data_IF_274048920884
#
_entry.id   IF_274048920884
#
_cell.length_a   1.000
_cell.length_b   1.000
_cell.length_c   1.000
_cell.angle_alpha   90.00
_cell.angle_beta   90.00
_cell.angle_gamma   90.00
#
_symmetry.space_group_name_H-M   'P 1'
#
loop_
_entity.id
_entity.type
_entity.pdbx_description
1 polymer ?
#
# COMPACT_ATOMS: atom_id res chain seq x y z
N UNK A 1 25.84 -90.37 -2.37
CA UNK A 1 27.46 -90.43 -2.46
C UNK A 1 28.10 -89.95 -3.83
N UNK A 2 29.31 -89.91 -3.95
CA UNK A 2 30.27 -89.07 -4.34
C UNK A 2 29.95 -87.32 -4.05
N UNK A 3 31.70 -86.96 -4.33
CA UNK A 3 32.07 -86.22 -3.56
C UNK A 3 33.11 -85.40 -4.58
N UNK A 4 33.60 -83.91 -3.47
CA UNK A 4 34.33 -83.14 -4.39
C UNK A 4 34.99 -82.31 -5.55
N UNK A 5 34.22 -81.06 -5.21
CA UNK A 5 35.72 -80.11 -5.97
C UNK A 5 36.07 -79.72 -6.96
N UNK A 6 35.85 -78.52 -7.71
CA UNK A 6 36.81 -77.18 -7.06
C UNK A 6 36.01 -75.82 -7.25
N UNK A 7 36.17 -74.73 -6.73
CA UNK A 7 37.73 -74.29 -6.54
C UNK A 7 37.63 -73.29 -5.45
N UNK A 8 38.66 -72.20 -5.29
CA UNK A 8 38.58 -70.80 -4.75
C UNK A 8 38.94 -69.58 -5.91
N UNK A 9 38.07 -68.80 -6.11
CA UNK A 9 39.22 -67.39 -6.17
C UNK A 9 38.19 -66.43 -6.01
N UNK A 10 38.72 -65.16 -5.08
CA UNK A 10 38.51 -64.16 -4.28
C UNK A 10 38.56 -63.24 -5.44
N UNK A 11 37.58 -62.74 -5.17
CA UNK A 11 37.24 -60.73 -6.53
C UNK A 11 36.68 -59.87 -4.96
N UNK A 12 37.60 -58.92 -4.91
CA UNK A 12 37.33 -58.13 -3.73
C UNK A 12 36.27 -56.90 -4.24
N UNK A 13 34.98 -57.00 -3.17
CA UNK A 13 34.37 -55.92 -3.13
C UNK A 13 35.06 -54.37 -2.85
N UNK A 14 34.96 -53.58 -3.81
CA UNK A 14 35.01 -52.19 -3.65
C UNK A 14 33.82 -51.38 -3.81
N UNK A 15 33.08 -51.37 -2.34
CA UNK A 15 32.10 -50.13 -2.17
C UNK A 15 32.88 -48.86 -2.82
N UNK A 16 32.13 -47.93 -3.76
CA UNK A 16 32.79 -46.77 -4.30
C UNK A 16 31.67 -45.70 -3.13
N UNK A 17 32.05 -45.35 -2.13
CA UNK A 17 31.65 -44.26 -1.44
C UNK A 17 31.36 -42.66 -1.73
N UNK A 18 30.74 -42.56 -2.12
CA UNK A 18 30.34 -40.98 -3.16
C UNK A 18 29.90 -40.27 -1.66
N UNK A 19 31.42 -39.47 -1.41
CA UNK A 19 31.84 -38.72 -0.37
C UNK A 19 30.68 -37.22 -1.19
N UNK A 20 29.61 -37.15 -0.48
CA UNK A 20 29.05 -35.86 -0.61
C UNK A 20 29.62 -34.81 -0.13
N UNK A 21 30.69 -34.29 -0.77
CA UNK A 21 31.23 -33.48 -0.17
C UNK A 21 30.22 -32.47 -0.18
N UNK A 22 29.63 -31.47 1.48
CA UNK A 22 28.62 -30.47 1.53
C UNK A 22 29.62 -29.59 1.21
N UNK A 23 30.27 -28.89 0.18
CA UNK A 23 30.74 -27.33 -0.63
C UNK A 23 29.64 -26.46 -0.18
N UNK A 24 29.97 -26.00 0.72
CA UNK A 24 29.05 -24.50 1.11
C UNK A 24 29.99 -23.46 0.27
N UNK A 25 29.55 -23.64 -0.87
CA UNK A 25 30.52 -22.69 -1.20
C UNK A 25 30.13 -21.22 -1.57
N UNK A 26 30.71 -19.90 -0.99
CA UNK A 26 30.64 -18.76 -1.43
C UNK A 26 30.37 -18.44 -2.44
N UNK A 27 30.70 -18.66 -3.42
CA UNK A 27 30.60 -18.66 -4.83
C UNK A 27 28.70 -18.63 -5.69
N UNK A 28 28.73 -20.51 -5.04
CA UNK A 28 27.27 -20.50 -5.48
C UNK A 28 26.08 -19.53 -5.02
N UNK A 29 26.28 -18.90 -3.88
CA UNK A 29 25.49 -18.05 -3.72
C UNK A 29 25.69 -16.61 -3.93
N UNK A 30 27.00 -16.16 -4.36
CA UNK A 30 27.12 -15.67 -4.81
C UNK A 30 26.71 -15.40 -6.93
N UNK A 31 26.95 -16.14 -7.40
CA UNK A 31 26.22 -16.70 -8.32
C UNK A 31 24.48 -16.38 -8.80
N UNK A 32 24.19 -17.40 -7.66
CA UNK A 32 22.70 -17.32 -7.64
C UNK A 32 22.08 -15.68 -8.03
N UNK A 33 22.64 -14.98 -6.62
CA UNK A 33 22.15 -13.36 -6.19
C UNK A 33 22.31 -12.36 -7.33
N UNK A 34 23.64 -12.57 -8.17
CA UNK A 34 23.79 -12.31 -9.13
C UNK A 34 22.99 -12.44 -10.54
N UNK A 35 22.62 -13.85 -10.56
CA UNK A 35 21.69 -14.07 -11.16
C UNK A 35 19.95 -13.26 -11.06
N UNK A 36 19.65 -13.27 -9.50
CA UNK A 36 18.41 -12.91 -9.37
C UNK A 36 18.29 -11.13 -9.23
N UNK A 37 19.45 -10.47 -9.20
CA UNK A 37 19.54 -9.35 -9.29
C UNK A 37 19.46 -9.15 -11.06
N UNK A 38 20.19 -9.74 -11.93
CA UNK A 38 19.87 -9.35 -12.85
C UNK A 38 18.79 -9.56 -13.79
N UNK A 39 18.12 -10.76 -13.27
CA UNK A 39 16.94 -10.88 -13.88
C UNK A 39 15.55 -10.02 -12.85
N UNK A 40 16.17 -9.49 -11.99
CA UNK A 40 15.21 -8.31 -11.08
C UNK A 40 15.22 -7.29 -11.61
N UNK A 41 16.62 -6.62 -12.20
CA UNK A 41 16.77 -5.25 -13.02
C UNK A 41 16.43 -5.32 -14.52
N UNK A 42 16.38 -6.58 -15.11
CA UNK A 42 15.65 -6.53 -16.43
C UNK A 42 14.03 -6.50 -16.28
N UNK A 43 13.57 -6.93 -15.50
CA UNK A 43 12.18 -7.30 -14.99
C UNK A 43 11.20 -5.61 -15.50
N UNK A 44 12.07 -4.99 -14.97
CA UNK A 44 11.83 -3.59 -14.95
C UNK A 44 11.80 -2.97 -15.92
N UNK A 45 11.97 -3.29 -16.93
CA UNK A 45 11.92 -2.90 -18.19
C UNK A 45 11.12 -3.35 -19.51
N UNK A 46 10.09 -4.42 -18.60
CA UNK A 46 9.71 -5.12 -19.56
C UNK A 46 8.08 -4.75 -20.01
N UNK A 47 7.63 -4.48 -20.47
CA UNK A 47 6.27 -3.85 -20.97
C UNK A 47 5.02 -4.64 -20.27
N UNK A 48 4.30 -3.41 -19.98
CA UNK A 48 3.02 -4.18 -18.41
C UNK A 48 2.59 -5.71 -19.09
N UNK A 49 2.24 -5.81 -20.41
CA UNK A 49 1.75 -7.08 -20.63
C UNK A 49 2.24 -7.78 -20.63
N UNK A 50 3.73 -7.84 -20.90
CA UNK A 50 4.74 -9.00 -20.60
C UNK A 50 5.45 -9.30 -19.66
N UNK A 51 5.34 -8.19 -18.61
CA UNK A 51 5.25 -8.75 -17.01
C UNK A 51 4.26 -9.14 -16.24
N UNK A 52 3.00 -9.01 -16.64
CA UNK A 52 2.01 -9.23 -15.89
C UNK A 52 1.85 -10.95 -16.89
N UNK A 53 2.27 -11.24 -17.84
CA UNK A 53 2.30 -12.55 -18.63
C UNK A 53 3.32 -13.41 -17.51
N UNK A 54 4.45 -12.60 -17.47
CA UNK A 54 5.61 -13.54 -16.45
C UNK A 54 5.27 -13.94 -15.18
N UNK A 55 4.51 -12.99 -14.37
CA UNK A 55 4.02 -12.85 -13.31
C UNK A 55 2.69 -14.27 -12.76
N UNK A 56 2.28 -14.12 -14.16
CA UNK A 56 1.18 -15.39 -14.36
C UNK A 56 1.84 -16.74 -14.34
N UNK A 57 3.28 -16.54 -15.35
CA UNK A 57 3.79 -17.71 -15.34
C UNK A 57 4.16 -18.15 -13.89
N UNK A 58 5.31 -17.58 -13.20
CA UNK A 58 5.75 -17.36 -11.68
C UNK A 58 4.10 -18.10 -10.49
N UNK A 59 3.34 -17.60 -10.83
CA UNK A 59 1.72 -18.15 -9.99
C UNK A 59 1.83 -19.62 -10.12
N UNK A 60 1.38 -19.88 -12.00
CA UNK A 60 1.50 -21.24 -12.17
C UNK A 60 2.43 -22.28 -11.65
N UNK A 61 3.56 -21.91 -11.73
CA UNK A 61 4.77 -22.78 -11.63
C UNK A 61 4.80 -23.12 -10.06
N UNK A 62 5.23 -21.90 -9.65
CA UNK A 62 5.32 -21.96 -8.09
C UNK A 62 3.76 -21.92 -7.34
N UNK A 63 3.56 -20.18 -6.71
CA UNK A 63 2.89 -19.68 -5.71
C UNK A 63 2.89 -18.29 -6.00
N UNK A 64 1.26 -17.71 -5.72
CA UNK A 64 1.18 -16.79 -5.49
C UNK A 64 2.38 -15.83 -4.68
N UNK A 65 2.04 -16.88 -3.33
CA UNK A 65 3.38 -16.09 -2.37
C UNK A 65 4.80 -15.92 -3.22
N UNK A 66 5.34 -16.96 -4.17
CA UNK A 66 6.66 -16.85 -4.86
C UNK A 66 6.11 -15.52 -5.90
N UNK A 67 5.41 -15.98 -6.41
CA UNK A 67 5.60 -14.55 -7.47
C UNK A 67 5.38 -12.66 -6.81
N UNK A 68 4.30 -12.40 -5.27
CA UNK A 68 4.45 -11.70 -3.93
C UNK A 68 6.20 -11.29 -3.65
N UNK A 69 6.83 -12.41 -3.60
CA UNK A 69 8.26 -12.39 -3.10
C UNK A 69 9.59 -12.06 -4.30
N UNK A 70 8.75 -12.49 -5.43
CA UNK A 70 9.38 -11.81 -6.47
C UNK A 70 9.34 -10.32 -6.75
N UNK A 71 8.31 -10.19 -6.59
CA UNK A 71 7.66 -9.03 -6.88
C UNK A 71 8.15 -7.73 -5.80
N UNK A 72 8.45 -8.42 -4.49
CA UNK A 72 9.49 -7.43 -3.58
C UNK A 72 10.88 -7.44 -3.93
N UNK A 73 11.37 -8.79 -4.59
CA UNK A 73 12.79 -8.82 -4.85
C UNK A 73 13.13 -7.39 -6.22
N UNK A 74 12.28 -7.47 -7.04
CA UNK A 74 12.17 -6.72 -8.14
C UNK A 74 12.01 -5.48 -7.86
N UNK A 75 10.69 -4.64 -6.99
CA UNK A 75 10.72 -3.36 -6.72
C UNK A 75 10.86 -2.71 -5.36
N UNK A 76 11.16 -3.48 -4.80
CA UNK A 76 11.62 -2.85 -3.71
C UNK A 76 12.87 -2.34 -3.37
N UNK A 77 13.38 -1.47 -2.81
CA UNK A 77 14.64 -1.76 -1.47
C UNK A 77 14.43 -0.69 -0.56
N UNK A 78 14.66 -1.26 0.37
CA UNK A 78 15.15 -0.51 2.12
C UNK A 78 13.31 -0.39 2.75
N UNK A 79 12.43 -1.26 2.09
CA UNK A 79 10.89 -1.08 2.20
C UNK A 79 10.34 -0.28 1.36
N UNK A 80 11.08 0.61 0.17
CA UNK A 80 10.23 1.76 -0.61
C UNK A 80 10.47 0.92 -2.20
N UNK A 81 9.38 1.68 -2.92
CA UNK A 81 9.27 0.94 -4.23
C UNK A 81 10.44 2.27 -5.25
N UNK A 82 11.10 1.47 -5.88
CA UNK A 82 11.87 2.03 -6.56
C UNK A 82 11.54 3.02 -7.89
N UNK A 83 12.30 4.32 -7.86
CA UNK A 83 11.76 5.50 -8.97
C UNK A 83 11.94 4.39 -10.55
N UNK A 84 10.99 4.97 -11.17
CA UNK A 84 11.43 4.73 -13.01
C UNK A 84 10.95 3.46 -12.94
N UNK A 85 10.18 2.49 -12.63
CA UNK A 85 9.43 1.09 -12.98
C UNK A 85 8.61 0.93 -13.43
N UNK A 86 7.94 -0.01 -13.85
CA UNK A 86 6.92 -0.31 -14.54
C UNK A 86 5.82 -0.64 -13.57
N UNK A 87 4.12 -0.20 -13.56
CA UNK A 87 3.77 -0.46 -12.36
C UNK A 87 3.61 -1.33 -11.43
N UNK A 88 4.36 -1.61 -10.68
CA UNK A 88 4.22 -2.63 -9.42
C UNK A 88 2.70 -3.03 -8.75
N UNK A 89 1.80 -2.19 -8.85
CA UNK A 89 0.35 -2.08 -8.45
C UNK A 89 -0.70 -3.09 -8.84
N UNK A 90 -0.36 -2.89 -10.39
CA UNK A 90 -0.74 -3.81 -11.69
C UNK A 90 -0.34 -5.42 -11.28
N UNK A 91 0.62 -5.66 -11.07
CA UNK A 91 1.48 -6.81 -11.08
C UNK A 91 0.96 -7.96 -9.41
N UNK A 92 0.89 -6.89 -8.83
CA UNK A 92 0.52 -6.93 -6.88
C UNK A 92 -1.43 -7.19 -7.42
N UNK A 93 -2.10 -6.82 -8.13
CA UNK A 93 -3.27 -6.72 -8.55
C UNK A 93 -3.80 -8.59 -8.89
N UNK A 94 -2.32 -8.59 -10.00
CA UNK A 94 -2.56 -9.81 -10.78
C UNK A 94 -2.54 -11.12 -9.64
N UNK A 95 -1.30 -11.45 -8.34
CA UNK A 95 -1.30 -11.97 -7.64
C UNK A 95 -2.10 -11.77 -6.39
N UNK A 96 -2.92 -11.16 -6.15
CA UNK A 96 -4.41 -10.79 -5.39
C UNK A 96 -5.06 -11.91 -5.78
N UNK A 97 -5.44 -11.42 -7.50
CA UNK A 97 -6.48 -12.55 -7.83
C UNK A 97 -6.13 -13.54 -7.56
N UNK A 98 -4.90 -14.15 -7.46
CA UNK A 98 -4.33 -15.68 -7.65
C UNK A 98 -4.47 -16.09 -5.98
N UNK A 99 -4.50 -15.28 -5.14
CA UNK A 99 -4.40 -15.41 -3.67
C UNK A 99 -6.12 -15.90 -3.29
N UNK A 100 -7.08 -15.05 -4.15
CA UNK A 100 -8.57 -15.52 -3.57
C UNK A 100 -8.76 -16.85 -4.68
N UNK A 101 -8.19 -16.94 -6.16
CA UNK A 101 -8.39 -18.39 -6.78
C UNK A 101 -7.67 -19.39 -5.54
N UNK A 102 -6.49 -19.30 -4.63
CA UNK A 102 -6.44 -20.36 -4.06
C UNK A 102 -6.98 -20.50 -2.56
N UNK A 103 -6.86 -19.42 -2.28
CA UNK A 103 -7.65 -19.80 -0.81
C UNK A 103 -8.78 -18.51 -0.33
N UNK A 104 -9.81 -18.28 -1.59
CA UNK A 104 -10.79 -17.62 -1.29
C UNK A 104 -10.44 -16.10 -0.52
N UNK A 105 -11.87 -15.69 0.49
CA UNK A 105 -11.06 -14.58 0.72
C UNK A 105 -10.69 -14.24 2.33
N UNK A 106 -9.85 -15.44 2.49
CA UNK A 106 -8.60 -15.60 3.63
C UNK A 106 -7.55 -15.41 2.39
N UNK A 107 -7.44 -15.83 1.15
CA UNK A 107 -5.92 -14.53 0.64
C UNK A 107 -6.29 -13.13 0.58
N UNK A 108 -6.84 -12.12 1.11
CA UNK A 108 -7.08 -11.05 1.97
C UNK A 108 -6.02 -11.24 2.84
N UNK A 109 -5.70 -11.90 3.66
CA UNK A 109 -4.50 -11.91 5.00
C UNK A 109 -3.25 -12.61 4.22
N UNK A 110 -3.17 -12.57 2.60
CA UNK A 110 -2.09 -12.72 2.42
C UNK A 110 -1.24 -11.32 1.65
N UNK A 111 -2.00 -10.34 1.77
CA UNK A 111 -2.21 -8.88 1.02
C UNK A 111 -1.37 -7.81 1.95
N UNK A 112 -0.36 -7.23 1.53
CA UNK A 112 0.06 -6.16 2.77
C UNK A 112 -0.11 -4.23 1.47
N UNK A 113 0.82 -3.74 2.12
CA UNK A 113 0.57 -2.11 1.20
C UNK A 113 1.74 -1.70 0.36
N UNK A 114 2.39 -2.71 0.34
CA UNK A 114 3.77 -2.09 -0.55
C UNK A 114 4.20 -2.19 -1.96
N UNK A 115 2.56 -2.29 -2.21
CA UNK A 115 2.28 -1.81 -3.90
C UNK A 115 0.92 -1.24 -3.46
N UNK A 116 0.88 -0.70 -2.84
CA UNK A 116 -0.43 0.79 -3.29
C UNK A 116 -1.82 0.07 -2.76
N UNK A 117 -1.72 -1.29 -2.03
CA UNK A 117 -3.09 -2.13 -1.89
C UNK A 117 -3.63 -2.65 -2.57
N UNK A 118 -2.71 -2.63 -4.07
CA UNK A 118 -3.36 -3.61 -5.42
C UNK A 118 -3.51 -5.02 -4.79
N UNK A 119 -3.08 -5.39 -3.82
CA UNK A 119 -2.67 -7.33 -3.88
C UNK A 119 -4.40 -6.96 -3.17
N UNK A 120 -4.82 -6.19 -2.73
CA UNK A 120 -6.23 -6.42 -2.15
C UNK A 120 -7.48 -6.08 -3.18
N UNK A 121 -7.26 -4.94 -3.89
CA UNK A 121 -7.69 -4.95 -4.89
C UNK A 121 -8.09 -5.79 -5.69
N UNK A 122 -6.86 -7.13 -6.39
CA UNK A 122 -7.11 -8.42 -7.10
C UNK A 122 -8.12 -9.24 -6.14
N UNK A 123 -7.34 -9.40 -4.74
CA UNK A 123 -8.72 -9.96 -4.24
C UNK A 123 -10.11 -9.96 -4.28
N UNK A 124 -10.34 -8.74 -4.35
CA UNK A 124 -11.72 -7.92 -3.71
C UNK A 124 -12.33 -7.99 -5.39
N UNK A 125 -11.50 -7.52 -6.45
CA UNK A 125 -12.21 -7.59 -7.33
C UNK A 125 -12.77 -8.74 -8.36
N UNK A 126 -11.72 -10.01 -7.98
CA UNK A 126 -12.05 -11.81 -8.42
C UNK A 126 -13.27 -12.14 -7.25
N UNK A 127 -13.21 -12.02 -5.92
CA UNK A 127 -14.49 -12.15 -5.00
C UNK A 127 -15.59 -11.32 -5.87
N UNK A 128 -15.74 -10.54 -5.86
CA UNK A 128 -16.61 -9.55 -6.29
C UNK A 128 -17.60 -10.53 -8.11
N UNK A 129 -15.85 -10.76 -8.65
CA UNK A 129 -16.39 -11.42 -10.12
C UNK A 129 -17.03 -12.82 -10.02
N UNK A 130 -16.76 -13.86 -8.80
CA UNK A 130 -17.22 -15.06 -9.05
C UNK A 130 -18.00 -15.24 -7.81
N UNK A 131 -18.19 -14.58 -6.68
CA UNK A 131 -19.49 -14.84 -5.54
C UNK A 131 -20.31 -13.33 -5.72
N UNK A 132 -19.98 -12.43 -6.55
CA UNK A 132 -20.73 -11.26 -6.56
C UNK A 132 -21.08 -10.19 -5.59
N UNK A 133 -21.25 -8.82 -5.75
CA UNK A 133 -20.81 -7.68 -4.25
C UNK A 133 -21.44 -7.88 -3.15
N UNK A 134 -22.56 -9.47 -2.92
CA UNK A 134 -23.09 -9.71 -1.71
C UNK A 134 -21.80 -10.34 -1.15
N UNK A 135 -21.06 -10.67 -1.54
CA UNK A 135 -19.48 -11.33 -0.79
C UNK A 135 -18.99 -10.49 0.01
N UNK A 136 -18.96 -9.28 -0.40
CA UNK A 136 -18.44 -8.23 1.14
C UNK A 136 -18.46 -8.23 1.99
N UNK A 137 -19.07 -8.95 2.72
CA UNK A 137 -19.56 -8.86 4.11
C UNK A 137 -18.49 -9.82 4.75
N UNK A 138 -18.06 -10.88 4.10
CA UNK A 138 -17.04 -11.31 4.71
C UNK A 138 -15.44 -10.89 4.62
N UNK A 139 -15.15 -9.61 4.28
CA UNK A 139 -13.84 -9.01 4.05
C UNK A 139 -13.73 -8.59 5.53
N UNK A 140 -15.10 -8.31 6.81
CA UNK A 140 -15.01 -8.28 7.96
C UNK A 140 -14.53 -9.58 8.45
N UNK A 141 -14.98 -10.48 8.57
CA UNK A 141 -14.37 -12.17 8.95
C UNK A 141 -13.05 -11.90 9.19
N UNK A 142 -12.27 -11.80 7.86
CA UNK A 142 -10.78 -11.76 7.87
C UNK A 142 -10.16 -11.03 8.21
N UNK A 143 -10.59 -8.88 7.97
CA UNK A 143 -9.50 -8.68 8.33
C UNK A 143 -9.96 -7.93 10.21
N UNK A 144 -10.73 -8.52 10.39
CA UNK A 144 -10.68 -8.43 11.68
C UNK A 144 -9.80 -9.99 12.52
N UNK A 145 -9.57 -10.47 12.15
CA UNK A 145 -8.09 -10.93 12.33
C UNK A 145 -6.66 -10.56 11.90
N UNK A 146 -6.78 -9.92 11.62
CA UNK A 146 -5.49 -8.48 11.77
C UNK A 146 -4.95 -7.93 11.90
N UNK A 147 -3.27 -7.53 12.23
CA UNK A 147 -3.10 -6.41 13.22
C UNK A 147 -3.69 -5.17 13.19
N UNK A 148 -4.59 -5.28 11.58
CA UNK A 148 -4.91 -3.73 11.63
C UNK A 148 -5.91 -3.85 10.86
N UNK A 149 -7.13 -3.64 11.36
CA UNK A 149 -8.27 -4.44 10.50
C UNK A 149 -8.89 -3.42 9.83
N UNK A 150 -9.16 -1.94 10.64
CA UNK A 150 -9.34 -0.93 9.99
C UNK A 150 -8.49 -0.89 8.29
N UNK A 151 -7.21 -0.53 8.50
CA UNK A 151 -6.50 -0.72 6.88
C UNK A 151 -6.99 -2.03 6.44
N UNK A 152 -6.94 -3.01 6.46
CA UNK A 152 -8.00 -4.25 5.60
C UNK A 152 -8.86 -3.85 4.84
N UNK A 153 -9.91 -3.54 5.37
CA UNK A 153 -11.14 -3.36 4.97
C UNK A 153 -10.86 -1.81 4.29
N UNK A 154 -10.26 -0.64 4.59
CA UNK A 154 -9.54 0.53 4.01
C UNK A 154 -9.39 -0.15 2.38
N UNK A 155 -8.21 -0.77 2.55
CA UNK A 155 -7.62 -1.55 1.11
C UNK A 155 -8.86 -2.49 0.41
N UNK A 156 -9.24 -2.85 1.11
CA UNK A 156 -10.49 -3.94 0.39
C UNK A 156 -11.96 -2.76 -0.45
N UNK A 157 -12.24 -1.69 0.24
CA UNK A 157 -13.20 -0.44 -0.09
C UNK A 157 -12.21 0.35 -1.67
N UNK A 158 -10.88 0.29 -1.40
CA UNK A 158 -10.34 0.51 -2.84
C UNK A 158 -11.11 -1.00 -3.94
N UNK A 159 -10.44 -1.57 -3.91
CA UNK A 159 -11.03 -2.93 -4.78
C UNK A 159 -12.34 -3.16 -5.21
N UNK A 160 -13.45 -2.79 -3.42
CA UNK A 160 -14.73 -2.79 -4.22
C UNK A 160 -15.04 -1.76 -5.26
N UNK A 161 -14.73 -0.64 -5.10
CA UNK A 161 -14.72 0.84 -6.30
C UNK A 161 -14.51 0.24 -7.40
N UNK A 162 -13.59 -0.36 -7.55
CA UNK A 162 -13.08 -0.61 -8.84
C UNK A 162 -13.97 -2.09 -9.26
N UNK A 163 -14.35 -2.35 -8.45
CA UNK A 163 -15.14 -3.87 -8.97
C UNK A 163 -16.81 -3.81 -9.25
N UNK A 164 -17.30 -2.35 -8.99
CA UNK A 164 -18.43 -1.41 -9.42
C UNK A 164 -17.81 -0.33 -10.29
N UNK A 165 -17.35 -0.71 -10.74
CA UNK A 165 -16.57 0.62 -12.21
C UNK A 165 -16.58 1.53 -11.81
N UNK A 166 -16.08 2.16 -10.75
CA UNK A 166 -15.93 3.62 -9.62
C UNK A 166 -17.43 4.21 -9.76
N UNK A 167 -18.94 3.31 -9.92
CA UNK A 167 -19.89 3.91 -9.69
C UNK A 167 -20.12 4.39 -7.53
N UNK A 168 -19.35 5.39 -7.29
CA UNK A 168 -19.06 5.97 -5.77
C UNK A 168 -20.63 5.57 -4.93
N UNK A 169 -21.67 5.70 -5.52
CA UNK A 169 -23.07 5.38 -4.68
C UNK A 169 -23.30 3.56 -4.65
N UNK A 170 -22.73 2.79 -5.47
CA UNK A 170 -22.35 1.45 -5.64
C UNK A 170 -21.40 1.11 -4.86
N UNK A 171 -20.02 1.49 -4.68
CA UNK A 171 -19.30 1.53 -3.71
C UNK A 171 -19.61 1.82 -2.31
N UNK A 172 -19.95 2.78 -1.78
CA UNK A 172 -20.65 3.03 -0.55
C UNK A 172 -21.82 1.90 -0.12
N UNK A 173 -22.85 1.56 -0.98
CA UNK A 173 -23.86 0.64 -0.70
C UNK A 173 -23.12 -0.77 -0.62
N UNK A 174 -21.83 -1.21 -1.29
CA UNK A 174 -21.35 -2.38 -0.97
C UNK A 174 -20.58 -2.28 0.41
N UNK A 175 -19.91 -1.19 0.64
CA UNK A 175 -19.43 -0.81 2.19
C UNK A 175 -20.13 -0.73 3.01
N UNK A 176 -21.84 -0.91 3.48
CA UNK A 176 -23.00 -0.54 3.61
C UNK A 176 -22.75 -2.30 4.11
N UNK A 177 -22.44 -3.44 3.87
CA UNK A 177 -22.56 -4.96 3.88
C UNK A 177 -21.33 -5.07 4.98
N UNK A 178 -20.18 -4.48 5.32
CA UNK A 178 -19.82 -4.73 6.21
C UNK A 178 -20.03 -4.12 7.32
N UNK A 179 -20.34 -4.87 8.76
CA UNK A 179 -21.06 -4.66 10.35
C UNK A 179 -19.90 -3.62 10.62
N UNK A 180 -20.74 -3.08 11.62
CA UNK A 180 -20.41 -1.93 12.35
C UNK A 180 -19.00 -0.97 11.83
N UNK A 181 -18.29 -0.56 12.56
CA UNK A 181 -17.48 0.94 12.38
C UNK A 181 -16.77 0.43 11.25
N UNK A 182 -16.12 -0.32 10.88
CA UNK A 182 -15.11 -0.91 9.63
C UNK A 182 -15.75 -0.90 8.45
N UNK A 183 -17.17 -0.30 8.34
CA UNK A 183 -18.06 0.09 6.67
C UNK A 183 -17.60 1.20 7.06
N UNK A 184 -17.08 2.53 7.67
CA UNK A 184 -16.72 4.07 7.29
C UNK A 184 -15.51 3.83 6.64
N UNK A 185 -14.20 2.60 6.89
CA UNK A 185 -12.95 2.64 6.92
C UNK A 185 -12.89 2.04 5.52
N UNK A 186 -13.74 0.75 4.82
CA UNK A 186 -14.03 0.95 3.96
C UNK A 186 -14.66 2.09 2.78
N UNK A 187 -15.06 2.55 3.42
CA UNK A 187 -15.92 4.03 2.54
C UNK A 187 -14.65 5.20 2.22
N UNK A 188 -14.33 4.92 3.10
CA UNK A 188 -13.20 6.37 3.48
C UNK A 188 -12.19 5.29 1.87
N UNK A 189 -11.79 4.35 1.94
CA UNK A 189 -11.14 4.02 0.20
C UNK A 189 -11.70 3.35 -0.92
N UNK A 190 -13.06 3.55 -0.76
CA UNK A 190 -14.05 3.67 -2.04
C UNK A 190 -14.24 4.88 -2.45
N UNK A 191 -14.21 6.30 -1.71
CA UNK A 191 -14.06 7.48 -1.73
C UNK A 191 -12.73 7.76 -2.56
N UNK A 192 -11.66 7.51 -1.65
CA UNK A 192 -10.39 7.90 -2.18
C UNK A 192 -9.99 7.87 -4.14
N UNK A 193 -10.23 6.84 -4.79
CA UNK A 193 -10.68 6.77 -6.11
C UNK A 193 -11.56 7.51 -6.37
N UNK A 194 -12.45 8.11 -6.14
CA UNK A 194 -13.78 8.66 -6.75
C UNK A 194 -13.09 10.34 -6.88
N UNK A 195 -12.50 10.16 -5.98
CA UNK A 195 -11.97 11.75 -5.86
C UNK A 195 -11.20 12.40 -6.68
N UNK A 196 -10.52 11.36 -7.67
CA UNK A 196 -9.52 12.06 -8.64
C UNK A 196 -10.55 11.78 -10.22
N UNK A 197 -11.71 11.41 -9.96
CA UNK A 197 -13.16 11.56 -11.35
C UNK A 197 -13.89 12.17 -10.99
N UNK A 198 -13.78 13.12 -10.03
CA UNK A 198 -14.56 14.18 -9.65
C UNK A 198 -14.20 15.93 -10.42
N UNK A 199 -14.83 16.01 -11.81
CA UNK A 199 -14.43 16.97 -12.40
C UNK A 199 -13.37 17.61 -12.24
N UNK A 200 -12.53 18.12 -13.02
CA UNK A 200 -11.48 19.43 -12.79
C UNK A 200 -12.29 20.79 -13.33
N UNK A 201 -13.24 20.93 -13.42
CA UNK A 201 -14.13 21.98 -13.68
C UNK A 201 -15.23 22.56 -12.74
N UNK A 202 -15.78 21.08 -12.11
CA UNK A 202 -16.39 21.22 -10.76
C UNK A 202 -15.84 21.43 -9.62
N UNK A 203 -15.03 20.47 -9.20
CA UNK A 203 -13.96 20.91 -8.11
C UNK A 203 -13.61 22.10 -7.73
N UNK A 204 -13.50 23.26 -8.85
CA UNK A 204 -12.68 24.07 -8.51
C UNK A 204 -13.67 25.33 -7.95
N UNK A 205 -14.93 24.95 -7.80
CA UNK A 205 -15.94 25.61 -6.81
C UNK A 205 -16.86 25.38 -5.19
N UNK A 206 -17.01 24.01 -5.74
CA UNK A 206 -17.80 23.24 -4.45
C UNK A 206 -17.80 21.94 -4.17
N UNK A 207 -16.30 21.31 -3.88
CA UNK A 207 -15.67 19.90 -3.72
C UNK A 207 -16.61 19.24 -2.60
N UNK A 208 -16.76 20.25 -1.60
CA UNK A 208 -17.22 19.98 -0.26
C UNK A 208 -19.01 19.22 -0.53
N UNK A 209 -19.68 20.18 -1.69
CA UNK A 209 -21.20 19.16 -2.21
C UNK A 209 -20.97 18.40 -2.45
N UNK A 210 -20.40 17.15 -2.77
CA UNK A 210 -20.55 16.40 -3.13
C UNK A 210 -20.84 14.83 -1.87
N UNK A 211 -19.42 15.95 -0.79
CA UNK A 211 -19.78 15.05 0.83
C UNK A 211 -20.77 15.44 1.37
N UNK A 212 -21.72 16.77 1.38
CA UNK A 212 -22.63 16.88 2.01
C UNK A 212 -23.99 16.39 1.80
N UNK A 213 -23.81 16.07 0.50
CA UNK A 213 -24.86 14.56 -0.37
C UNK A 213 -24.86 13.41 0.28
N UNK A 214 -23.69 12.73 0.82
CA UNK A 214 -23.34 12.13 1.04
C UNK A 214 -24.26 11.08 2.57
N UNK A 215 -24.34 9.84 2.96
CA UNK A 215 -24.88 9.66 4.57
C UNK A 215 -23.76 9.67 5.36
N UNK A 216 -24.73 10.43 6.57
CA UNK A 216 -23.55 11.22 7.58
C UNK A 216 -22.20 10.41 7.84
N UNK A 217 -21.88 8.94 8.63
CA UNK A 217 -21.19 8.25 8.18
C UNK A 217 -20.04 8.21 7.29
N UNK A 218 -20.21 8.82 5.98
CA UNK A 218 -19.27 9.15 4.49
C UNK A 218 -19.16 10.81 4.89
N UNK A 219 -19.56 11.58 5.50
CA UNK A 219 -18.91 12.93 5.11
C UNK A 219 -17.70 13.55 5.63
N UNK A 220 -16.91 12.72 6.58
CA UNK A 220 -15.80 12.68 7.05
C UNK A 220 -14.65 11.97 6.27
N UNK A 221 -15.18 10.88 5.96
CA UNK A 221 -14.17 9.86 4.72
C UNK A 221 -14.31 10.50 3.54
N UNK A 222 -15.21 11.50 3.02
CA UNK A 222 -15.25 11.85 1.73
C UNK A 222 -14.38 13.46 2.13
N UNK A 223 -14.26 14.27 3.27
CA UNK A 223 -13.35 15.15 3.81
C UNK A 223 -11.79 14.08 3.84
N UNK A 224 -11.59 13.14 3.82
CA UNK A 224 -10.12 12.58 3.73
C UNK A 224 -9.86 12.49 2.10
N UNK A 225 -10.88 12.08 1.76
CA UNK A 225 -10.47 11.87 0.08
C UNK A 225 -9.97 13.72 -0.76
N UNK A 226 -11.14 14.35 -0.51
CA UNK A 226 -10.46 15.38 -0.45
C UNK A 226 -9.08 16.06 -0.50
N UNK A 227 -8.34 15.79 0.75
CA UNK A 227 -7.54 15.84 1.03
C UNK A 227 -5.81 15.04 0.54
N UNK A 228 -5.99 14.00 0.17
CA UNK A 228 -5.66 12.96 -0.85
C UNK A 228 -5.52 13.63 -2.33
N UNK A 229 -6.59 13.72 -2.85
CA UNK A 229 -6.63 14.38 -4.23
C UNK A 229 -5.86 15.46 -4.74
N UNK A 230 -5.51 16.68 -3.54
CA UNK A 230 -4.91 17.90 -4.04
C UNK A 230 -3.28 17.72 -3.82
N UNK A 231 -2.88 16.43 -3.75
CA UNK A 231 -1.29 16.08 -3.27
C UNK A 231 -0.84 14.61 -4.30
N UNK A 232 -2.18 14.31 -4.92
CA UNK A 232 -1.34 13.14 -5.66
C UNK A 232 -1.12 13.42 -6.62
N UNK A 233 -2.33 14.36 -7.88
CA UNK A 233 -1.89 14.92 -9.48
C UNK A 233 -1.43 15.89 -9.56
N UNK A 234 -0.06 15.76 -9.85
CA UNK A 234 0.69 16.97 -10.45
C UNK A 234 -0.26 17.76 -11.90
N UNK A 235 -0.95 17.45 -12.29
CA UNK A 235 -1.79 17.76 -13.45
C UNK A 235 -2.91 18.77 -13.30
N UNK A 236 -3.25 18.97 -11.44
CA UNK A 236 -4.00 19.61 -11.00
C UNK A 236 -3.26 20.84 -10.27
N UNK A 237 -3.53 22.32 -10.95
CA UNK A 237 -2.74 23.94 -10.58
C UNK A 237 -3.07 24.00 -9.11
N UNK A 238 -3.63 22.99 -8.33
CA UNK A 238 -3.73 23.56 -6.67
C UNK A 238 -2.78 23.66 -5.86
N UNK A 239 -2.16 24.67 -5.88
CA UNK A 239 -1.19 25.30 -4.61
C UNK A 239 -1.35 24.63 -3.37
N UNK A 240 -0.55 24.73 -2.77
CA UNK A 240 -0.70 23.65 -1.55
C UNK A 240 -1.43 25.19 -0.51
N UNK A 241 -1.25 26.72 -0.59
CA UNK A 241 -2.22 27.69 -0.61
C UNK A 241 -3.67 27.43 -0.78
N UNK A 242 -3.66 27.25 -1.95
CA UNK A 242 -5.44 26.79 -2.19
C UNK A 242 -5.96 25.71 -1.40
N UNK A 243 -5.45 24.29 -1.62
CA UNK A 243 -5.46 23.12 -1.05
C UNK A 243 -5.85 23.27 0.85
N UNK A 244 -5.12 24.29 1.62
CA UNK A 244 -4.99 24.58 2.86
C UNK A 244 -6.72 25.55 2.83
N UNK A 245 -6.44 26.60 1.90
CA UNK A 245 -7.47 27.26 2.26
C UNK A 245 -9.36 26.33 1.80
N UNK A 246 -9.30 25.56 0.80
CA UNK A 246 -10.24 24.84 1.00
C UNK A 246 -10.48 23.79 1.36
N UNK A 247 -9.92 22.75 2.39
CA UNK A 247 -9.95 21.82 3.37
C UNK A 247 -10.52 23.31 4.74
N UNK A 248 -10.00 23.98 4.51
CA UNK A 248 -9.98 25.54 5.79
C UNK A 248 -11.53 25.71 5.92
N UNK A 249 -12.25 25.41 4.53
CA UNK A 249 -13.94 26.04 4.44
C UNK A 249 -14.62 24.92 4.22
N UNK A 250 -14.16 23.61 4.79
CA UNK A 250 -14.78 22.64 4.82
C UNK A 250 -16.58 22.55 5.72
N UNK A 251 -17.10 21.68 5.78
CA UNK A 251 -18.76 22.20 6.12
C UNK A 251 -19.05 21.72 7.56
N UNK A 252 -17.87 21.11 8.01
CA UNK A 252 -17.71 20.97 9.36
C UNK A 252 -15.97 20.89 9.98
N UNK A 253 -16.07 21.20 10.88
CA UNK A 253 -14.81 21.15 11.39
C UNK A 253 -14.17 19.98 11.63
N UNK A 254 -14.88 18.70 11.44
CA UNK A 254 -14.46 16.94 11.32
C UNK A 254 -14.08 17.00 10.73
N UNK A 255 -14.58 17.60 9.23
CA UNK A 255 -13.73 17.48 7.57
C UNK A 255 -13.21 18.05 7.42
N UNK A 256 -12.75 19.27 7.95
CA UNK A 256 -11.53 20.38 7.67
C UNK A 256 -10.19 20.12 8.49
N UNK A 257 -10.56 19.06 9.48
CA UNK A 257 -9.25 18.73 10.17
C UNK A 257 -8.33 17.16 9.34
N UNK A 258 -9.58 16.01 8.70
CA UNK A 258 -9.02 15.68 8.00
C UNK A 258 -8.68 16.01 6.91
N UNK A 259 -9.08 16.45 6.22
CA UNK A 259 -8.76 16.79 4.81
C UNK A 259 -7.60 17.71 4.84
N UNK A 260 -7.39 18.58 5.91
CA UNK A 260 -5.54 18.94 6.05
C UNK A 260 -4.65 18.12 6.41
N UNK A 261 -5.16 17.36 7.31
CA UNK A 261 -4.23 16.20 8.41
C UNK A 261 -3.86 15.20 6.52
N UNK A 262 -4.90 15.01 5.54
CA UNK A 262 -4.33 14.12 4.36
C UNK A 262 -3.80 14.22 3.61
N UNK A 263 -3.91 15.86 3.10
CA UNK A 263 -3.43 16.49 2.42
C UNK A 263 -1.76 16.82 2.56
N UNK A 264 -1.76 17.27 4.03
CA UNK A 264 -0.39 17.36 5.11
C UNK A 264 0.41 15.62 4.76
N UNK A 265 -0.29 14.69 4.63
CA UNK A 265 0.68 13.61 4.73
C UNK A 265 0.68 13.26 3.30
N UNK A 266 -0.14 13.62 2.44
CA UNK A 266 -0.09 13.46 0.57
C UNK A 266 1.37 14.33 0.49
N UNK A 267 1.60 15.02 1.25
CA UNK A 267 3.03 16.28 0.22
C UNK A 267 3.72 15.52 0.97
N UNK A 268 4.23 14.93 1.87
CA UNK A 268 5.20 14.18 2.44
C UNK A 268 5.40 12.49 1.41
N UNK A 269 4.34 12.00 0.70
CA UNK A 269 4.33 11.41 0.46
C UNK A 269 5.06 11.34 -1.43
N UNK A 270 4.84 12.70 -1.77
CA UNK A 270 4.67 13.30 -3.11
C UNK A 270 6.35 14.25 -3.10
N UNK A 271 7.18 14.51 -2.15
CA UNK A 271 8.38 14.35 -1.72
C UNK A 271 9.07 13.66 -1.63
N UNK A 272 8.52 11.91 -1.09
CA UNK A 272 9.47 10.95 -1.16
C UNK A 272 10.35 11.06 0.68
N UNK A 273 9.49 12.04 1.82
CA UNK A 273 10.07 12.66 2.56
C UNK A 273 11.25 13.21 2.58
N UNK A 274 11.69 14.32 1.57
CA UNK A 274 12.89 14.93 1.18
C UNK A 274 12.34 16.36 2.39
N UNK A 275 12.59 16.21 3.85
CA UNK A 275 12.26 17.08 4.80
C UNK A 275 12.49 18.62 4.77
N UNK A 276 13.67 18.84 3.70
CA UNK A 276 13.75 20.13 3.00
C UNK A 276 12.59 20.38 2.04
N UNK A 277 12.17 19.82 1.20
CA UNK A 277 11.04 19.84 0.15
C UNK A 277 9.58 20.15 0.79
N UNK A 278 9.74 19.32 2.06
CA UNK A 278 8.64 19.43 2.74
C UNK A 278 8.23 20.81 3.54
N UNK A 279 9.45 21.49 3.93
CA UNK A 279 9.06 22.48 4.79
C UNK A 279 8.96 23.69 3.88
N UNK A 280 10.03 23.81 2.44
CA UNK A 280 9.90 25.01 1.47
C UNK A 280 8.07 24.78 0.98
N UNK A 281 7.33 23.63 1.28
CA UNK A 281 5.34 23.53 0.80
C UNK A 281 4.88 24.35 1.79
N UNK A 282 5.36 23.70 3.19
CA UNK A 282 4.39 24.37 4.18
C UNK A 282 4.86 25.78 4.17
N UNK A 283 5.79 26.45 3.97
CA UNK A 283 6.29 27.91 4.03
C UNK A 283 5.15 28.57 3.08
N UNK A 284 5.07 27.71 1.94
CA UNK A 284 4.01 28.34 1.01
C UNK A 284 2.15 28.68 1.54
N UNK A 285 2.05 27.42 2.48
CA UNK A 285 0.66 27.75 3.36
C UNK A 285 0.52 29.40 3.99
N UNK A 286 -1.20 29.73 3.95
CA UNK A 286 -1.33 30.44 5.01
C UNK A 286 -0.47 30.87 6.38
N UNK A 287 -0.21 31.88 6.85
CA UNK A 287 0.52 31.74 8.10
C UNK A 287 0.15 31.40 9.47
N UNK A 288 -1.29 31.33 9.48
CA UNK A 288 -2.03 30.76 10.12
C UNK A 288 -2.06 28.81 10.78
N UNK A 289 -1.74 28.34 9.19
CA UNK A 289 -2.02 27.19 8.85
C UNK A 289 -0.75 26.55 8.46
N UNK A 290 0.65 27.10 8.70
CA UNK A 290 1.90 26.58 8.22
C UNK A 290 2.36 25.37 9.92
N UNK A 291 2.03 25.97 10.62
CA UNK A 291 2.35 25.49 12.08
C UNK A 291 1.48 24.04 12.02
N UNK A 292 0.35 24.04 11.49
CA UNK A 292 -0.55 22.82 11.15
C UNK A 292 0.35 21.69 10.19
N UNK A 293 0.58 22.29 9.30
CA UNK A 293 1.65 21.45 8.30
C UNK A 293 2.56 21.17 8.38
N UNK A 294 3.57 21.99 9.12
CA UNK A 294 4.42 21.33 9.83
C UNK A 294 4.59 19.96 10.89
N UNK A 295 3.41 20.30 11.82
CA UNK A 295 2.95 19.19 12.63
C UNK A 295 2.50 18.71 11.95
N UNK A 296 2.07 17.93 10.98
CA UNK A 296 1.05 17.02 10.49
C UNK A 296 2.02 16.05 9.98
N UNK A 297 2.72 16.72 8.97
CA UNK A 297 3.85 16.34 7.76
C UNK A 297 5.07 15.62 8.91
N UNK A 298 5.65 16.31 9.89
CA UNK A 298 6.61 15.73 10.67
C UNK A 298 5.76 14.68 11.55
N UNK A 299 5.00 14.51 11.85
CA UNK A 299 4.10 13.10 12.51
C UNK A 299 4.10 12.35 11.84
N UNK A 300 3.95 12.48 10.66
CA UNK A 300 3.52 11.35 9.43
C UNK A 300 5.24 11.15 9.01
N UNK A 301 6.08 11.86 8.81
CA UNK A 301 7.49 11.54 8.43
C UNK A 301 7.96 10.64 9.53
N UNK A 302 7.67 10.72 11.14
CA UNK A 302 7.54 10.10 12.00
C UNK A 302 7.35 8.47 11.68
N UNK A 303 5.80 8.17 11.76
CA UNK A 303 5.42 7.52 11.75
C UNK A 303 5.32 6.23 10.58
N UNK A 304 5.72 6.86 9.06
CA UNK A 304 6.14 6.60 7.99
C UNK A 304 7.52 5.87 8.27
N UNK A 305 8.29 6.40 9.22
CA UNK A 305 9.84 5.32 9.07
C UNK A 305 10.22 6.81 8.46
N UNK A 306 10.23 7.69 7.72
CA UNK A 306 11.07 8.72 6.47
C UNK A 306 12.35 9.61 7.81
N UNK A 307 11.62 9.41 9.13
CA UNK A 307 12.90 10.31 9.86
C UNK A 307 12.85 9.29 11.26
N UNK A 308 13.79 9.24 12.11
CA UNK A 308 13.95 8.19 13.32
C UNK A 308 12.68 8.45 14.42
N UNK A 309 12.23 7.60 15.03
CA UNK A 309 11.14 7.29 15.56
C UNK A 309 11.69 7.79 17.19
N UNK A 310 13.21 7.33 17.54
CA UNK A 310 13.62 7.73 18.43
C UNK A 310 14.17 9.09 19.47
N UNK A 311 14.15 9.77 18.29
CA UNK A 311 14.64 11.26 18.48
C UNK A 311 13.53 12.10 19.33
N UNK A 312 13.47 13.14 19.94
CA UNK A 312 12.63 13.78 20.52
C UNK A 312 11.35 14.25 19.37
N UNK A 313 10.50 14.51 19.13
CA UNK A 313 9.80 15.73 18.33
C UNK A 313 10.20 16.88 18.62
N UNK A 314 10.23 17.75 19.86
CA UNK A 314 11.28 19.27 19.50
C UNK A 314 12.37 18.94 18.67
N UNK A 315 13.59 17.65 19.19
CA UNK A 315 14.86 18.03 18.17
C UNK A 315 14.59 17.70 16.61
N UNK A 316 13.73 16.80 16.34
CA UNK A 316 12.89 17.00 14.76
C UNK A 316 12.62 18.28 14.30
N UNK A 317 11.80 18.94 15.14
CA UNK A 317 11.27 20.08 14.51
C UNK A 317 12.39 20.94 14.70
N UNK A 318 13.18 21.32 15.32
CA UNK A 318 14.14 22.17 15.72
C UNK A 318 15.39 21.96 14.10
N UNK A 319 15.51 20.43 14.10
CA UNK A 319 16.78 20.17 12.87
C UNK A 319 15.87 20.33 11.56
N UNK A 320 14.46 20.21 11.21
CA UNK A 320 13.71 20.32 10.12
C UNK A 320 12.93 22.22 9.59
N UNK A 321 12.39 22.22 10.77
CA UNK A 321 11.78 23.68 10.19
C UNK A 321 12.56 25.11 11.53
N UNK A 322 13.85 24.43 12.12
CA UNK A 322 14.38 25.79 12.77
C UNK A 322 13.79 26.93 13.83
N UNK A 323 12.29 25.92 14.97
CA UNK A 323 11.99 26.66 15.19
C UNK A 323 11.19 25.99 16.33
N UNK A 324 11.30 26.41 17.70
CA UNK A 324 11.26 25.41 19.10
C UNK A 324 9.58 25.23 19.37
N UNK A 325 8.98 26.88 19.32
CA UNK A 325 7.84 26.91 20.26
C UNK A 325 6.63 27.23 19.86
N UNK A 326 6.23 27.64 18.31
CA UNK A 326 5.01 27.74 17.83
C UNK A 326 4.58 26.94 16.63
N UNK A 327 5.54 26.33 16.31
CA UNK A 327 5.29 25.43 14.77
C UNK A 327 5.14 24.04 14.99
N UNK A 328 5.55 23.42 16.47
CA UNK A 328 5.03 22.42 16.42
C UNK A 328 4.33 22.09 17.72
N UNK A 329 3.12 22.35 18.03
CA UNK A 329 2.45 22.47 19.36
C UNK A 329 2.68 20.51 19.69
N UNK A 330 3.05 20.90 20.79
CA UNK A 330 3.45 19.67 21.41
C UNK A 330 2.44 19.02 22.20
N UNK A 331 1.84 18.01 21.35
CA UNK A 331 0.77 17.27 21.26
C UNK A 331 1.62 16.15 22.22
N UNK A 332 2.07 16.20 23.70
CA UNK A 332 2.58 14.73 24.09
C UNK A 332 1.65 14.17 24.50
N UNK A 333 -0.04 14.38 24.39
CA UNK A 333 -1.00 13.54 24.89
C UNK A 333 -2.23 13.91 23.71
N UNK A 334 -2.17 13.01 22.05
CA UNK A 334 -3.41 12.54 22.21
C UNK A 334 -3.21 10.87 20.92
N UNK A 335 -4.05 9.60 21.98
CA UNK A 335 -3.66 8.73 20.97
C UNK A 335 -3.91 8.77 19.78
N UNK A 336 -3.48 8.28 18.38
CA UNK A 336 -3.74 7.87 16.98
C UNK A 336 -4.99 7.07 17.30
N UNK A 337 -6.22 7.50 16.82
CA UNK A 337 -7.21 6.39 16.74
C UNK A 337 -6.69 5.39 15.89
N UNK A 338 -6.69 4.35 16.33
CA UNK A 338 -6.24 3.09 15.40
C UNK A 338 -7.56 2.91 14.60
#
# INVERSE_FOLDING_TARGET
MINFRPHRTGLTLFAAAVAVAALSVPGIFALRGSLESSRASSFRTVPREEAKAEMEKIILAESPEAAMKFLRVVYLSDGHILPGTSDPHDLAHTIGAAFFKEKGIAGLGMCDREFGEGCMHGVVGEMAREQGMQAVKQIADVCSTLPDPPHCVHGAGHGIDEAVAFDMMAGLRACDLIPGPLSSDCGEGALMHNAFTWDAKATSLRPWSVCTRLPAKYQVPCGSSIGNYFAQDGSHATTSAAATLICSRAPSTAMSKVCLLRFHQSIVRAKTGDVKAISRECDTVPERARSLCQSDTLHFLRSAGYVSRTLPVKELCLQYFGTEDHVCPIADSDPIPQ
#
